data_IF_105130300099
#
_entry.id   IF_105130300099
#
_cell.length_a   1.000
_cell.length_b   1.000
_cell.length_c   1.000
_cell.angle_alpha   90.00
_cell.angle_beta   90.00
_cell.angle_gamma   90.00
#
_symmetry.space_group_name_H-M   'P 1'
#
loop_
_entity.id
_entity.type
_entity.pdbx_description
1 polymer ?
#
# COMPACT_ATOMS: atom_id res chain seq x y z
N UNK A 1 -5.21 -14.56 -17.77
CA UNK A 1 -5.03 -13.51 -17.32
C UNK A 1 -4.75 -13.11 -16.07
N UNK A 2 -3.95 -14.25 -15.21
CA UNK A 2 -3.68 -14.41 -13.76
C UNK A 2 -2.56 -13.63 -13.50
N UNK A 3 -2.51 -12.08 -13.53
CA UNK A 3 -1.23 -11.45 -13.00
C UNK A 3 -1.32 -10.84 -11.52
N UNK A 4 -0.83 -12.23 -11.32
CA UNK A 4 0.13 -11.98 -9.72
C UNK A 4 -0.18 -11.02 -8.74
N UNK A 5 -0.76 -10.75 -8.05
CA UNK A 5 -0.97 -8.92 -6.88
C UNK A 5 0.25 -8.04 -7.11
N UNK A 6 1.68 -8.61 -7.87
CA UNK A 6 2.55 -7.60 -8.39
C UNK A 6 2.00 -6.69 -8.72
N UNK A 7 1.35 -6.33 -9.86
CA UNK A 7 0.67 -5.24 -10.03
C UNK A 7 0.16 -4.16 -8.58
N UNK A 8 -0.75 -4.52 -7.94
CA UNK A 8 -1.69 -3.78 -6.84
C UNK A 8 -0.29 -3.62 -6.06
N UNK A 9 0.99 -4.72 -5.47
CA UNK A 9 1.93 -4.34 -4.97
C UNK A 9 2.90 -3.16 -5.20
N UNK A 10 3.12 -3.22 -6.49
CA UNK A 10 3.92 -1.84 -7.00
C UNK A 10 3.06 -0.09 -6.93
N UNK A 11 1.72 -0.62 -7.38
CA UNK A 11 1.33 0.58 -7.02
C UNK A 11 1.36 0.63 -5.50
N UNK A 12 0.90 0.20 -4.61
CA UNK A 12 0.60 0.17 -3.25
C UNK A 12 2.26 1.01 -2.85
N UNK A 13 3.51 0.13 -3.11
CA UNK A 13 4.54 0.64 -2.90
C UNK A 13 4.63 2.23 -3.02
N UNK A 14 4.51 2.39 -4.45
CA UNK A 14 4.50 4.04 -5.39
C UNK A 14 3.78 4.63 -4.40
N UNK A 15 2.80 4.29 -3.75
CA UNK A 15 1.75 5.32 -2.99
C UNK A 15 1.78 5.40 -1.63
N UNK A 16 2.93 4.37 -1.00
CA UNK A 16 3.78 5.13 -0.03
C UNK A 16 5.06 5.75 -0.24
N UNK A 17 5.74 6.04 -1.26
CA UNK A 17 6.93 6.69 -1.82
C UNK A 17 6.65 7.94 -1.49
N UNK A 18 4.97 7.79 -2.10
CA UNK A 18 4.58 9.52 -2.18
C UNK A 18 3.72 10.09 -0.93
N UNK A 19 3.50 9.19 -0.32
CA UNK A 19 2.77 9.60 1.08
C UNK A 19 3.74 10.10 2.16
N UNK A 20 2.64 11.32 2.78
CA UNK A 20 3.40 12.15 4.03
C UNK A 20 4.51 11.44 4.82
N UNK A 21 4.06 9.95 5.17
CA UNK A 21 4.55 9.19 6.08
C UNK A 21 6.13 9.03 5.56
N UNK A 22 7.05 8.55 4.37
CA UNK A 22 7.75 8.51 3.88
C UNK A 22 8.13 9.46 3.52
N UNK A 23 7.21 10.58 2.98
CA UNK A 23 8.04 12.06 2.65
C UNK A 23 8.28 13.02 3.39
N UNK A 24 7.75 13.03 4.50
CA UNK A 24 7.68 14.15 5.34
C UNK A 24 8.48 13.25 6.50
N UNK A 25 8.13 12.23 7.33
CA UNK A 25 8.51 11.52 8.30
C UNK A 25 9.85 10.76 8.61
N UNK A 26 10.31 10.21 6.95
CA UNK A 26 11.51 9.47 6.55
C UNK A 26 11.23 8.12 7.02
N UNK A 27 9.67 7.42 7.16
CA UNK A 27 9.50 6.52 7.64
C UNK A 27 9.99 4.85 6.65
N UNK A 28 9.66 4.13 7.07
CA UNK A 28 10.01 2.99 5.86
C UNK A 28 8.04 2.32 5.59
N UNK A 29 8.56 2.27 4.39
CA UNK A 29 6.69 2.31 3.75
C UNK A 29 6.04 1.11 4.46
N UNK A 30 6.76 0.18 4.78
CA UNK A 30 6.26 -0.97 5.47
C UNK A 30 6.15 -0.65 7.02
N UNK A 31 6.51 -0.03 7.76
CA UNK A 31 5.75 1.26 8.81
C UNK A 31 5.20 1.69 8.94
N UNK A 32 4.63 2.48 7.92
CA UNK A 32 3.93 3.31 7.40
C UNK A 32 2.36 2.38 7.34
N UNK A 33 2.38 1.12 6.69
CA UNK A 33 1.22 0.50 6.07
C UNK A 33 1.14 -0.50 7.62
N UNK A 34 1.87 -0.47 8.34
CA UNK A 34 1.79 -0.60 9.85
C UNK A 34 1.70 -0.46 11.05
N UNK A 35 1.90 1.40 11.29
CA UNK A 35 1.77 1.82 12.24
C UNK A 35 1.28 3.79 12.20
N UNK A 36 1.04 3.65 10.41
CA UNK A 36 0.37 4.96 9.95
C UNK A 36 -0.28 4.66 9.14
N UNK A 37 -1.43 4.01 9.05
CA UNK A 37 -2.43 3.52 7.81
C UNK A 37 -3.48 4.90 7.47
N UNK A 38 -3.56 5.15 8.84
CA UNK A 38 -4.85 6.36 9.29
C UNK A 38 -4.09 7.65 8.64
N UNK A 39 -2.85 7.91 8.39
CA UNK A 39 -2.27 9.10 8.09
C UNK A 39 -2.10 8.92 6.10
N UNK A 40 -1.86 7.87 5.96
CA UNK A 40 -2.20 7.69 4.70
C UNK A 40 -3.32 8.12 3.94
N UNK A 41 -3.11 8.53 2.44
CA UNK A 41 -4.26 8.61 1.55
C UNK A 41 -4.91 7.80 1.56
N UNK A 42 -6.66 8.15 1.20
CA UNK A 42 -7.55 7.21 0.61
C UNK A 42 -7.04 6.55 -0.21
N UNK A 43 -6.80 6.91 -1.23
CA UNK A 43 -6.22 5.73 -2.30
C UNK A 43 -4.60 4.56 -1.96
N UNK A 44 -3.92 5.42 -1.06
CA UNK A 44 -3.32 4.07 -0.14
C UNK A 44 -3.47 3.19 0.35
N UNK A 45 -4.74 3.66 1.08
CA UNK A 45 -5.59 2.12 1.70
C UNK A 45 -6.73 1.54 0.89
N UNK A 46 -7.36 2.02 0.25
CA UNK A 46 -7.77 1.40 -1.09
C UNK A 46 -6.92 0.35 -1.51
N UNK A 47 -5.59 0.58 -2.32
CA UNK A 47 -4.70 -0.36 -2.52
C UNK A 47 -4.03 -1.23 -1.51
N UNK A 48 -3.82 -1.13 -0.41
CA UNK A 48 -3.66 -2.04 1.37
C UNK A 48 -4.61 -3.26 0.67
N UNK A 49 -5.95 -2.85 0.66
CA UNK A 49 -7.59 -3.41 0.59
C UNK A 49 -7.39 -4.70 -0.35
N UNK A 50 -7.18 -4.14 -1.29
CA UNK A 50 -7.48 -4.94 -2.79
C UNK A 50 -5.84 -5.12 -3.06
N UNK A 51 -5.04 -5.20 -2.44
CA UNK A 51 -3.78 -6.17 -2.15
C UNK A 51 -3.78 -7.18 -1.70
N UNK A 52 -4.47 -6.92 -0.27
CA UNK A 52 -4.85 -7.89 0.53
C UNK A 52 -5.91 -9.20 0.37
N UNK A 53 -6.82 -8.35 -0.43
CA UNK A 53 -8.29 -9.20 -1.45
C UNK A 53 -7.24 -10.12 -2.57
N UNK A 54 -6.56 -9.63 -2.96
CA UNK A 54 -5.62 -10.07 -4.07
C UNK A 54 -4.22 -11.61 -3.25
N UNK A 55 -3.99 -10.97 -2.47
CA UNK A 55 -3.04 -11.80 -1.61
C UNK A 55 -3.66 -13.41 -0.74
N UNK A 56 -5.04 -12.75 -0.65
CA UNK A 56 -6.23 -14.05 0.24
C UNK A 56 -6.65 -15.12 -1.09
N UNK A 57 -6.51 -14.62 -2.06
CA UNK A 57 -7.30 -14.91 -3.31
C UNK A 57 -8.86 -14.60 -3.33
N UNK A 58 -9.08 -13.83 -2.87
CA UNK A 58 -10.47 -12.96 -2.57
C UNK A 58 -10.48 -12.09 -3.39
N UNK A 59 -10.25 -12.45 -4.75
CA UNK A 59 -10.43 -11.20 -6.79
C UNK A 59 -10.88 -12.12 -7.02
#
# INVERSE_FOLDING_TARGET
>A
MSSSCKGLLAAMRDCLMHSDCVVKDGRKPSECLRNHTDELPEECRSLRRATFECKRGMV
#
